data_IF_274644103402
#
_entry.id   IF_274644103402
#
_cell.length_a   1.000
_cell.length_b   1.000
_cell.length_c   1.000
_cell.angle_alpha   90.00
_cell.angle_beta   90.00
_cell.angle_gamma   90.00
#
_symmetry.space_group_name_H-M   'P 1'
#
loop_
_entity.id
_entity.type
_entity.pdbx_description
1 polymer ?
#
# COMPACT_ATOMS: atom_id res chain seq x y z
N UNK A 1 9.64 -29.34 -44.55
CA UNK A 1 10.12 -29.84 -42.78
C UNK A 1 10.45 -28.61 -42.73
N UNK A 2 11.42 -27.86 -43.35
CA UNK A 2 11.95 -26.74 -42.63
C UNK A 2 10.92 -25.31 -42.33
N UNK A 3 9.57 -25.03 -43.44
CA UNK A 3 9.16 -24.05 -42.91
C UNK A 3 8.02 -24.28 -41.94
N UNK A 4 8.27 -25.57 -41.61
CA UNK A 4 6.86 -25.34 -40.26
C UNK A 4 7.85 -25.59 -39.06
N UNK A 5 9.26 -25.74 -38.94
CA UNK A 5 10.25 -25.65 -37.99
C UNK A 5 9.88 -23.53 -37.77
N UNK A 6 10.16 -23.32 -39.15
CA UNK A 6 10.07 -21.86 -38.69
C UNK A 6 9.14 -21.27 -38.65
N UNK A 7 7.67 -21.84 -39.17
CA UNK A 7 6.78 -21.08 -38.06
C UNK A 7 6.21 -21.71 -36.64
N UNK A 8 6.93 -22.82 -36.22
CA UNK A 8 6.57 -23.35 -34.89
C UNK A 8 7.69 -22.33 -33.95
N UNK A 9 8.99 -22.62 -34.43
CA UNK A 9 9.95 -21.20 -33.90
C UNK A 9 9.14 -20.05 -33.63
N UNK A 10 9.09 -19.50 -34.68
CA UNK A 10 8.40 -17.66 -34.33
C UNK A 10 6.67 -17.98 -33.42
N UNK A 11 6.12 -19.00 -33.40
CA UNK A 11 5.13 -19.14 -32.19
C UNK A 11 5.52 -19.42 -31.25
N UNK A 12 6.73 -19.61 -30.93
CA UNK A 12 7.33 -20.37 -29.52
C UNK A 12 7.70 -18.73 -28.94
N UNK A 13 8.48 -17.97 -29.72
CA UNK A 13 8.84 -16.69 -29.70
C UNK A 13 8.10 -15.89 -29.13
N UNK A 14 6.92 -15.72 -30.04
CA UNK A 14 5.50 -15.03 -29.47
C UNK A 14 5.13 -15.15 -28.56
N UNK A 15 4.91 -16.23 -27.78
CA UNK A 15 4.29 -16.96 -26.78
C UNK A 15 5.56 -16.40 -25.78
N UNK A 16 6.78 -16.99 -25.49
CA UNK A 16 7.83 -16.16 -24.83
C UNK A 16 8.16 -14.47 -24.20
N UNK A 17 7.76 -14.22 -26.04
CA UNK A 17 7.32 -12.29 -25.38
C UNK A 17 5.75 -12.08 -24.67
N UNK A 18 4.71 -12.75 -25.18
CA UNK A 18 3.78 -12.85 -24.22
C UNK A 18 3.74 -12.90 -22.50
N UNK A 19 4.51 -14.03 -22.20
CA UNK A 19 5.05 -14.59 -20.75
C UNK A 19 5.48 -13.29 -19.86
N UNK A 20 6.69 -13.10 -20.98
CA UNK A 20 7.59 -11.98 -20.15
C UNK A 20 6.64 -10.65 -19.89
N UNK A 21 5.79 -10.51 -20.86
CA UNK A 21 5.08 -9.19 -20.90
C UNK A 21 3.80 -10.02 -19.12
N UNK A 22 3.34 -10.93 -19.26
CA UNK A 22 2.24 -10.83 -18.49
C UNK A 22 3.45 -11.15 -16.98
N UNK A 23 4.39 -11.07 -16.92
CA UNK A 23 5.19 -11.06 -16.04
C UNK A 23 5.74 -9.97 -15.20
N UNK A 24 6.07 -9.01 -16.15
CA UNK A 24 5.90 -7.89 -16.15
C UNK A 24 4.76 -7.04 -15.02
N UNK A 25 3.74 -7.23 -15.89
CA UNK A 25 2.69 -6.66 -15.32
C UNK A 25 1.80 -7.05 -14.28
N UNK A 26 2.37 -8.62 -14.18
CA UNK A 26 2.07 -9.46 -12.49
C UNK A 26 2.82 -8.26 -11.23
N UNK A 27 4.05 -8.60 -11.92
CA UNK A 27 5.17 -7.66 -10.81
C UNK A 27 4.92 -6.20 -10.59
N UNK A 28 4.25 -5.09 -11.73
CA UNK A 28 3.63 -3.68 -11.51
C UNK A 28 2.51 -3.75 -10.54
N UNK A 29 1.66 -4.73 -10.67
CA UNK A 29 0.33 -5.25 -9.78
C UNK A 29 0.51 -5.27 -8.38
N UNK A 30 1.50 -6.21 -8.00
CA UNK A 30 2.31 -6.50 -6.56
C UNK A 30 3.04 -5.66 -6.22
N UNK A 31 3.74 -4.60 -6.88
CA UNK A 31 4.28 -3.02 -6.45
C UNK A 31 3.40 -2.23 -5.96
N UNK A 32 1.93 -2.09 -7.01
CA UNK A 32 0.64 -0.96 -6.66
C UNK A 32 0.51 -1.51 -5.53
N UNK A 33 0.14 -2.55 -5.45
CA UNK A 33 -0.98 -3.09 -3.86
C UNK A 33 0.18 -2.61 -2.80
N UNK A 34 1.02 -2.36 -3.02
CA UNK A 34 2.13 -2.49 -2.12
C UNK A 34 2.15 -1.10 -1.75
N UNK A 35 2.46 -0.10 -2.63
CA UNK A 35 1.99 1.54 -2.20
C UNK A 35 0.97 1.67 -2.29
N UNK A 36 -0.25 1.29 -2.77
CA UNK A 36 -1.39 1.63 -1.78
C UNK A 36 -1.85 1.65 -0.78
N UNK A 37 -1.58 0.14 -0.38
CA UNK A 37 -1.53 0.21 1.09
C UNK A 37 -0.68 1.07 2.20
N UNK A 38 1.04 1.57 1.64
CA UNK A 38 1.50 2.42 2.10
C UNK A 38 0.76 4.31 2.29
N UNK A 39 0.23 4.05 1.07
CA UNK A 39 -0.79 5.27 0.76
C UNK A 39 -2.02 5.36 1.84
N UNK A 40 -2.66 4.00 1.94
CA UNK A 40 -3.95 4.13 2.80
C UNK A 40 -3.88 4.67 4.06
N UNK A 41 -2.57 3.62 4.89
CA UNK A 41 -1.55 4.05 6.00
C UNK A 41 -2.04 5.50 6.43
N UNK A 42 -0.81 6.45 5.46
CA UNK A 42 -0.45 7.94 5.41
C UNK A 42 -1.67 8.47 5.65
N UNK A 43 -2.74 8.02 4.47
CA UNK A 43 -4.19 9.08 4.58
C UNK A 43 -4.79 8.61 6.00
N UNK A 44 -4.95 7.55 6.54
CA UNK A 44 -5.54 7.19 8.04
C UNK A 44 -4.38 7.99 9.59
N UNK A 45 -3.43 7.83 9.02
CA UNK A 45 -2.63 8.24 10.14
C UNK A 45 -3.26 9.53 10.24
N UNK A 46 -3.10 10.31 9.27
CA UNK A 46 -3.08 11.75 8.91
C UNK A 46 -4.70 12.31 9.20
N UNK A 47 -5.85 11.89 8.95
CA UNK A 47 -7.12 11.79 9.83
C UNK A 47 -6.92 11.41 10.86
N UNK A 48 -6.58 10.17 11.43
CA UNK A 48 -6.55 10.06 12.66
C UNK A 48 -5.98 11.02 13.46
N UNK A 49 -5.01 12.08 13.42
CA UNK A 49 -4.10 12.91 13.81
C UNK A 49 -4.67 14.25 14.39
N UNK A 50 -5.20 14.07 13.15
CA UNK A 50 -6.59 15.60 13.10
C UNK A 50 -7.66 15.21 13.92
N UNK A 51 -8.13 14.18 13.93
CA UNK A 51 -9.70 13.84 15.17
C UNK A 51 -8.47 13.72 16.18
N UNK A 52 -7.48 13.03 17.15
CA UNK A 52 -6.97 13.58 18.00
C UNK A 52 -6.90 14.72 18.48
N UNK A 53 -6.17 15.93 17.56
CA UNK A 53 -5.94 17.00 18.17
C UNK A 53 -7.10 17.57 18.18
N UNK A 54 -8.72 17.21 17.77
CA UNK A 54 -9.60 17.95 18.19
C UNK A 54 -10.35 17.01 19.16
N UNK A 55 -10.23 16.26 19.51
CA UNK A 55 -10.75 15.29 20.32
C UNK A 55 -10.04 15.46 21.75
N UNK A 56 -8.78 16.09 21.98
CA UNK A 56 -8.17 16.51 23.14
C UNK A 56 -8.77 16.05 24.44
N UNK A 57 -9.94 17.26 24.13
CA UNK A 57 -10.47 17.92 25.47
C UNK A 57 -11.77 16.89 25.74
N UNK A 58 -12.08 16.03 25.26
CA UNK A 58 -13.06 14.69 25.80
C UNK A 58 -12.55 13.54 26.33
N UNK A 59 -10.60 13.70 25.67
CA UNK A 59 -10.13 12.68 26.37
C UNK A 59 -9.36 12.89 28.15
N UNK A 60 -9.08 14.23 27.97
CA UNK A 60 -8.95 14.64 29.30
C UNK A 60 -10.49 14.57 30.26
N UNK A 61 -11.48 14.51 30.07
CA UNK A 61 -12.74 14.77 30.61
C UNK A 61 -12.96 13.35 31.36
N UNK A 62 -12.11 12.56 30.47
CA UNK A 62 -12.45 10.97 31.43
C UNK A 62 -11.37 9.78 31.98
N UNK A 63 -11.69 9.26 33.04
CA UNK A 63 -10.33 8.58 33.94
C UNK A 63 -9.75 8.00 33.13
N UNK A 64 -8.26 8.20 33.24
CA UNK A 64 -7.06 7.47 32.32
C UNK A 64 -7.08 8.10 30.88
N UNK A 65 -7.76 8.62 30.73
CA UNK A 65 -8.33 9.48 29.10
C UNK A 65 -6.94 10.44 28.49
N UNK A 66 -5.87 10.69 29.62
CA UNK A 66 -4.76 11.34 29.22
C UNK A 66 -3.63 10.19 28.81
N UNK A 67 -3.68 9.02 29.38
CA UNK A 67 -2.90 7.54 29.02
C UNK A 67 -2.98 7.25 27.78
N UNK A 68 -4.86 6.93 27.41
CA UNK A 68 -5.24 6.39 26.34
C UNK A 68 -4.72 7.60 25.21
N UNK A 69 -4.84 8.85 25.44
CA UNK A 69 -4.85 9.65 24.20
C UNK A 69 -2.83 10.17 24.18
N UNK A 70 -1.99 9.61 25.23
CA UNK A 70 -0.51 9.71 25.21
C UNK A 70 -0.07 8.90 24.39
N UNK A 71 -0.64 7.04 24.33
CA UNK A 71 -0.26 5.77 23.62
C UNK A 71 -0.58 6.07 21.94
N UNK A 72 -2.07 6.82 21.93
CA UNK A 72 -2.73 6.93 20.57
C UNK A 72 -1.63 7.68 19.59
N UNK A 73 -1.48 9.08 20.47
CA UNK A 73 -0.49 10.01 19.48
C UNK A 73 0.87 9.30 19.57
N UNK A 74 1.02 8.73 20.28
CA UNK A 74 2.50 7.72 19.81
C UNK A 74 2.53 6.17 18.65
N UNK A 75 1.12 5.45 18.74
CA UNK A 75 1.04 4.69 17.82
C UNK A 75 0.80 5.69 16.38
N UNK A 76 0.07 6.76 16.26
CA UNK A 76 -0.42 7.35 15.17
C UNK A 76 1.31 8.31 15.10
N UNK A 77 1.95 8.77 15.52
CA UNK A 77 3.02 9.38 15.33
C UNK A 77 2.69 11.09 15.59
N UNK A 78 1.85 11.27 15.69
CA UNK A 78 0.70 12.28 15.84
C UNK A 78 2.10 13.50 16.18
N UNK A 79 2.41 15.07 15.37
CA UNK A 79 3.51 15.74 16.71
C UNK A 79 2.56 16.45 17.84
N UNK A 80 3.20 15.84 19.33
CA UNK A 80 2.95 16.78 20.13
C UNK A 80 2.80 18.32 20.24
N UNK A 81 2.08 19.04 19.69
CA UNK A 81 1.95 20.37 19.85
C UNK A 81 1.55 21.05 21.41
#
# INVERSE_FOLDING_TARGET
MDLIWIYLLNLAVTVAMFVVLVFRAWIELKNYKLMWKELEWRRTYEVVGRILKAEKDLFSNVEGGEELYALLCEMFKVPRE
#
